data_IF_272804654938
#
_entry.id   IF_272804654938
#
_cell.length_a   1.000
_cell.length_b   1.000
_cell.length_c   1.000
_cell.angle_alpha   90.00
_cell.angle_beta   90.00
_cell.angle_gamma   90.00
#
_symmetry.space_group_name_H-M   'P 1'
#
loop_
_entity.id
_entity.type
_entity.pdbx_description
1 polymer ?
#
# COMPACT_ATOMS: atom_id res chain seq x y z
N UNK A 1 13.31 -32.79 8.26
CA UNK A 1 12.24 -33.43 7.26
C UNK A 1 11.49 -32.68 6.32
N UNK A 2 11.44 -31.19 6.14
CA UNK A 2 11.60 -30.38 5.27
C UNK A 2 11.77 -30.34 4.18
N UNK A 3 13.54 -29.80 3.90
CA UNK A 3 14.26 -30.62 3.39
C UNK A 3 13.92 -32.22 1.99
N UNK A 4 13.74 -32.79 2.74
CA UNK A 4 13.25 -34.41 2.39
C UNK A 4 11.88 -33.93 2.03
N UNK A 5 10.93 -33.35 1.79
CA UNK A 5 9.85 -32.88 1.88
C UNK A 5 9.76 -31.77 0.32
N UNK A 6 10.89 -30.82 0.42
CA UNK A 6 11.38 -30.16 -0.64
C UNK A 6 12.06 -31.24 -2.16
N UNK A 7 12.95 -31.63 -1.55
CA UNK A 7 13.77 -32.67 -2.56
C UNK A 7 13.59 -33.92 -2.69
N UNK A 8 12.62 -34.53 -2.04
CA UNK A 8 12.47 -36.13 -2.56
C UNK A 8 10.93 -36.45 -2.60
N UNK A 9 10.05 -35.23 -2.96
CA UNK A 9 8.60 -35.70 -2.65
C UNK A 9 8.36 -35.38 -4.99
N UNK A 10 7.72 -35.96 -5.13
CA UNK A 10 7.19 -36.11 -6.71
C UNK A 10 5.61 -36.23 -6.92
N UNK A 11 5.17 -35.89 -5.19
CA UNK A 11 3.90 -35.81 -5.02
C UNK A 11 3.20 -34.17 -4.73
N UNK A 12 2.01 -33.48 -5.61
CA UNK A 12 2.02 -32.26 -5.43
C UNK A 12 1.32 -31.69 -4.01
N UNK A 13 0.72 -32.71 -3.66
CA UNK A 13 0.14 -32.74 -2.28
C UNK A 13 1.25 -32.37 -0.96
N UNK A 14 2.38 -33.02 -1.28
CA UNK A 14 3.29 -32.90 0.01
C UNK A 14 4.07 -31.91 -0.09
N UNK A 15 4.51 -31.26 -1.23
CA UNK A 15 5.02 -29.71 -1.89
C UNK A 15 4.29 -28.61 -0.90
N UNK A 16 2.64 -28.52 -1.46
CA UNK A 16 1.67 -27.70 -1.09
C UNK A 16 2.29 -27.92 0.85
N UNK A 17 1.64 -28.95 1.37
CA UNK A 17 2.32 -28.96 2.93
C UNK A 17 3.15 -28.34 3.46
N UNK A 18 4.39 -28.68 2.72
CA UNK A 18 5.59 -27.69 2.62
C UNK A 18 6.17 -26.79 3.03
N UNK A 19 5.51 -26.26 2.03
CA UNK A 19 5.11 -24.36 1.84
C UNK A 19 4.25 -23.97 3.16
N UNK A 20 3.44 -24.71 3.05
CA UNK A 20 1.95 -24.40 4.20
C UNK A 20 3.31 -24.30 5.59
N UNK A 21 3.77 -25.35 5.55
CA UNK A 21 4.95 -25.17 6.37
C UNK A 21 5.87 -24.16 7.07
N UNK A 22 6.48 -24.01 5.74
CA UNK A 22 7.96 -22.66 5.98
C UNK A 22 6.63 -21.50 5.86
N UNK A 23 5.64 -21.20 5.81
CA UNK A 23 4.89 -19.74 6.05
C UNK A 23 4.67 -19.88 7.53
N UNK A 24 4.25 -21.22 8.05
CA UNK A 24 4.02 -20.81 9.50
C UNK A 24 5.65 -21.24 10.18
N UNK A 25 6.43 -21.36 9.92
CA UNK A 25 7.94 -20.74 10.53
C UNK A 25 8.38 -19.75 10.16
N UNK A 26 8.00 -19.19 9.27
CA UNK A 26 8.13 -17.64 8.77
C UNK A 26 7.62 -16.79 9.83
N UNK A 27 6.37 -17.43 9.87
CA UNK A 27 5.36 -16.34 10.82
C UNK A 27 5.36 -16.61 12.14
N UNK A 28 6.56 -17.82 12.90
CA UNK A 28 6.39 -17.97 14.17
C UNK A 28 7.86 -17.15 14.33
N UNK A 29 8.88 -17.44 13.52
CA UNK A 29 10.56 -17.40 13.91
C UNK A 29 11.51 -16.21 13.12
N UNK A 30 9.86 -15.49 12.78
CA UNK A 30 10.36 -14.05 11.51
C UNK A 30 11.08 -14.71 10.31
N UNK A 31 11.13 -13.55 9.61
CA UNK A 31 11.32 -13.70 7.55
C UNK A 31 12.92 -14.12 8.23
N UNK A 32 13.77 -13.88 8.62
CA UNK A 32 15.35 -13.86 7.94
C UNK A 32 15.18 -16.13 8.68
N UNK A 33 14.18 -16.50 8.85
CA UNK A 33 14.07 -17.81 9.50
C UNK A 33 14.69 -18.57 7.76
N UNK A 34 13.82 -18.40 6.64
CA UNK A 34 14.51 -19.05 5.69
C UNK A 34 15.85 -18.59 4.92
N UNK A 35 16.42 -17.56 5.92
CA UNK A 35 18.59 -17.40 5.56
C UNK A 35 19.05 -17.93 6.47
N UNK A 36 18.72 -18.36 7.61
CA UNK A 36 19.50 -19.32 8.65
C UNK A 36 20.22 -20.46 8.24
N UNK A 37 21.57 -20.50 8.66
CA UNK A 37 21.91 -21.35 8.28
C UNK A 37 21.84 -23.13 9.29
N UNK A 38 21.02 -24.19 8.78
CA UNK A 38 21.02 -25.01 9.33
C UNK A 38 22.06 -26.38 8.68
N UNK A 39 22.90 -26.45 10.30
CA UNK A 39 23.65 -27.83 10.41
C UNK A 39 22.68 -28.91 9.97
N UNK A 40 22.45 -29.57 9.57
CA UNK A 40 21.82 -31.13 9.28
C UNK A 40 22.93 -32.12 9.60
N UNK A 41 22.89 -32.48 10.69
CA UNK A 41 23.74 -33.66 11.23
C UNK A 41 24.00 -34.88 10.21
N UNK A 42 23.55 -35.05 9.28
CA UNK A 42 23.22 -36.15 8.42
C UNK A 42 24.35 -35.85 7.38
N UNK A 43 25.58 -36.45 7.09
CA UNK A 43 26.72 -36.18 6.09
C UNK A 43 25.95 -36.87 5.14
N UNK A 44 25.74 -36.19 4.21
CA UNK A 44 26.16 -35.85 2.51
C UNK A 44 25.47 -35.02 1.83
N UNK A 45 24.52 -34.47 1.66
CA UNK A 45 24.27 -33.43 0.82
C UNK A 45 23.59 -32.14 1.65
N UNK A 46 24.91 -31.45 1.89
CA UNK A 46 23.92 -30.02 2.91
C UNK A 46 23.48 -28.93 1.75
N UNK A 47 22.00 -28.75 1.83
CA UNK A 47 21.70 -27.37 1.07
C UNK A 47 22.25 -26.47 1.27
N UNK A 48 22.96 -25.40 0.65
CA UNK A 48 23.03 -24.31 1.11
C UNK A 48 21.94 -23.37 1.25
N UNK A 49 22.19 -22.65 2.10
CA UNK A 49 20.93 -21.49 2.05
C UNK A 49 20.57 -20.66 1.46
N UNK A 50 21.65 -20.45 0.07
CA UNK A 50 21.25 -20.05 -1.40
C UNK A 50 19.80 -20.89 -1.99
N UNK A 51 20.34 -22.30 -2.41
CA UNK A 51 19.79 -23.11 -2.44
C UNK A 51 18.34 -23.34 -1.88
N UNK A 52 18.22 -23.50 -0.69
CA UNK A 52 16.77 -23.66 0.04
C UNK A 52 16.26 -22.31 0.05
N UNK A 53 16.64 -21.12 -0.54
CA UNK A 53 15.64 -19.85 -0.27
C UNK A 53 14.93 -20.16 -2.01
N UNK A 54 16.03 -20.47 -3.10
CA UNK A 54 15.38 -20.68 -4.45
C UNK A 54 14.46 -21.85 -4.64
N UNK A 55 14.63 -23.08 -3.76
CA UNK A 55 13.95 -24.06 -3.93
C UNK A 55 12.54 -23.76 -3.44
N UNK A 56 12.47 -22.87 -2.03
CA UNK A 56 11.31 -22.90 -1.55
C UNK A 56 10.13 -21.70 -2.26
N UNK A 57 10.79 -20.55 -2.86
CA UNK A 57 10.27 -19.37 -4.29
C UNK A 57 10.09 -20.00 -5.50
N UNK A 58 10.84 -20.99 -5.86
CA UNK A 58 10.49 -21.94 -6.95
C UNK A 58 9.03 -22.73 -7.15
N UNK A 59 9.35 -23.66 -5.98
CA UNK A 59 8.04 -24.42 -5.52
C UNK A 59 6.64 -23.62 -5.13
N UNK A 60 7.24 -22.22 -4.67
CA UNK A 60 5.39 -21.24 -4.22
C UNK A 60 5.24 -20.74 -5.36
N UNK A 61 6.36 -20.48 -6.49
CA UNK A 61 5.92 -20.27 -7.84
C UNK A 61 5.02 -20.54 -8.42
N UNK A 62 4.94 -22.28 -8.52
CA UNK A 62 4.87 -23.47 -9.73
C UNK A 62 3.43 -23.40 -8.60
N UNK A 63 3.15 -23.61 -6.94
CA UNK A 63 1.63 -23.89 -6.79
C UNK A 63 0.94 -23.07 -6.83
N UNK A 64 1.31 -21.49 -6.53
CA UNK A 64 0.50 -20.30 -6.91
C UNK A 64 0.10 -20.14 -8.24
N UNK A 65 0.73 -20.90 -9.64
CA UNK A 65 0.59 -21.39 -10.92
C UNK A 65 -0.53 -21.97 -10.75
N UNK A 66 -0.64 -23.12 -10.29
CA UNK A 66 -1.52 -24.10 -10.46
C UNK A 66 -3.11 -23.37 -9.90
N UNK A 67 -2.67 -23.47 -8.63
CA UNK A 67 -4.04 -22.72 -8.22
C UNK A 67 -4.41 -21.79 -8.87
N UNK A 68 -3.71 -20.66 -8.94
CA UNK A 68 -4.04 -19.44 -10.07
C UNK A 68 -5.06 -20.18 -11.54
N UNK A 69 -4.68 -21.04 -12.11
CA UNK A 69 -5.01 -21.51 -13.21
C UNK A 69 -6.85 -22.12 -12.76
N UNK A 70 -6.31 -23.22 -11.68
CA UNK A 70 -7.64 -23.74 -11.08
C UNK A 70 -8.88 -23.31 -10.60
N UNK A 71 -8.51 -21.95 -9.76
CA UNK A 71 -9.38 -20.62 -9.67
C UNK A 71 -9.92 -20.07 -10.44
N UNK A 72 -9.48 -19.58 -11.82
CA UNK A 72 -9.71 -18.96 -12.85
C UNK A 72 -10.71 -19.49 -13.27
N UNK A 73 -10.36 -21.01 -13.78
CA UNK A 73 -11.02 -21.81 -14.54
C UNK A 73 -12.62 -22.41 -13.93
N UNK A 74 -12.38 -22.83 -12.84
CA UNK A 74 -13.33 -23.23 -11.58
C UNK A 74 -14.58 -21.57 -11.65
N UNK A 75 -13.98 -20.54 -11.76
CA UNK A 75 -15.12 -19.55 -11.61
C UNK A 75 -15.28 -18.82 -12.87
N UNK A 76 -14.52 -18.94 -13.93
CA UNK A 76 -14.99 -18.32 -15.12
C UNK A 76 -14.85 -19.25 -16.06
N UNK A 77 -14.64 -20.65 -16.17
CA UNK A 77 -15.15 -21.39 -17.81
C UNK A 77 -15.88 -22.17 -17.06
N UNK A 78 -16.17 -22.99 -16.32
CA UNK A 78 -16.72 -23.89 -15.36
C UNK A 78 -18.35 -23.59 -15.88
N UNK A 79 -18.86 -24.22 -16.47
CA UNK A 79 -20.55 -24.54 -16.89
C UNK A 79 -21.87 -24.63 -15.21
N UNK A 80 -21.09 -24.19 -14.51
CA UNK A 80 -22.04 -24.20 -13.23
C UNK A 80 -22.51 -25.64 -13.27
N UNK A 81 -21.42 -26.57 -13.03
CA UNK A 81 -21.36 -28.02 -12.73
C UNK A 81 -21.19 -27.59 -10.79
N UNK A 82 -21.85 -28.49 -10.31
CA UNK A 82 -21.95 -28.59 -9.00
C UNK A 82 -20.69 -28.84 -8.07
N UNK A 83 -19.69 -28.30 -8.52
CA UNK A 83 -18.54 -28.19 -7.39
C UNK A 83 -18.87 -27.59 -6.19
N UNK A 84 -18.98 -28.04 -5.03
CA UNK A 84 -18.82 -27.93 -3.79
C UNK A 84 -18.01 -26.47 -3.25
N UNK A 85 -18.98 -25.50 -3.02
CA UNK A 85 -18.11 -24.21 -2.60
C UNK A 85 -16.51 -24.49 -1.68
N UNK A 86 -16.76 -25.47 -0.95
CA UNK A 86 -15.73 -26.16 -0.06
C UNK A 86 -14.64 -26.32 -0.92
N UNK A 87 -14.39 -27.10 -2.35
CA UNK A 87 -13.31 -27.07 -2.66
C UNK A 87 -12.49 -25.88 -3.28
N UNK A 88 -13.55 -24.66 -3.65
CA UNK A 88 -13.06 -23.48 -4.01
C UNK A 88 -12.78 -22.73 -2.88
N UNK A 89 -13.23 -22.45 -2.24
CA UNK A 89 -12.94 -22.08 -0.59
C UNK A 89 -11.11 -22.70 -0.06
N UNK A 90 -11.12 -24.01 -0.20
CA UNK A 90 -10.11 -24.59 -0.06
C UNK A 90 -8.65 -24.13 -0.65
N UNK A 91 -9.17 -23.76 -2.18
CA UNK A 91 -8.26 -23.66 -3.04
C UNK A 91 -7.36 -22.10 -2.57
N UNK A 92 -8.94 -20.99 -2.28
CA UNK A 92 -8.65 -19.73 -2.08
C UNK A 92 -7.63 -18.94 -0.87
N UNK A 93 -7.91 -20.35 -0.05
CA UNK A 93 -7.24 -20.28 1.40
C UNK A 93 -5.64 -20.86 1.16
N UNK A 94 -5.55 -22.12 0.53
CA UNK A 94 -4.40 -22.26 0.30
C UNK A 94 -3.44 -21.23 -0.52
N UNK A 95 -4.03 -20.42 -1.52
CA UNK A 95 -3.44 -19.77 -2.22
C UNK A 95 -3.62 -18.27 -1.09
N UNK A 96 -3.88 -17.97 -0.37
CA UNK A 96 -3.94 -16.80 0.76
C UNK A 96 -2.26 -17.72 1.48
N UNK A 97 -2.41 -18.68 1.89
CA UNK A 97 -1.32 -19.24 2.88
C UNK A 97 0.22 -18.58 1.83
N UNK A 98 -0.03 -19.32 0.34
CA UNK A 98 1.22 -18.73 -0.35
C UNK A 98 1.41 -17.84 -0.57
N UNK A 99 0.21 -16.86 -1.05
CA UNK A 99 0.66 -15.35 -0.92
C UNK A 99 1.22 -14.75 0.10
N UNK A 100 1.17 -15.02 1.88
CA UNK A 100 1.36 -14.93 2.65
C UNK A 100 3.11 -15.29 2.85
N UNK A 101 3.45 -16.51 2.45
CA UNK A 101 5.21 -16.87 1.83
C UNK A 101 5.62 -15.42 0.80
N UNK A 102 5.18 -15.71 -0.19
CA UNK A 102 6.05 -14.45 -1.00
C UNK A 102 6.08 -13.41 -0.41
N UNK A 103 4.73 -13.00 0.73
CA UNK A 103 5.11 -11.15 0.99
C UNK A 103 6.57 -11.63 2.39
N UNK A 104 6.53 -12.67 2.77
CA UNK A 104 7.68 -12.74 3.96
C UNK A 104 8.66 -12.62 2.92
N UNK A 105 8.99 -13.59 1.67
CA UNK A 105 10.22 -13.47 0.94
C UNK A 105 10.69 -12.45 0.89
N UNK A 106 9.45 -11.58 -0.22
CA UNK A 106 9.70 -10.41 -0.23
C UNK A 106 10.28 -8.96 0.58
N UNK A 107 9.78 -9.19 1.43
CA UNK A 107 9.93 -8.28 3.02
C UNK A 107 11.86 -8.87 3.23
N UNK A 108 12.45 -10.16 3.12
CA UNK A 108 13.29 -11.01 3.38
C UNK A 108 14.31 -10.28 2.18
N UNK A 109 14.38 -10.22 1.32
CA UNK A 109 14.71 -9.92 0.46
C UNK A 109 15.13 -8.47 -0.12
N UNK A 110 14.05 -7.51 0.49
CA UNK A 110 14.27 -5.89 0.76
C UNK A 110 15.17 -6.01 1.67
N UNK A 111 15.33 -6.42 2.94
CA UNK A 111 16.15 -6.00 4.45
C UNK A 111 17.39 -6.72 3.98
N UNK A 112 17.69 -7.47 2.92
CA UNK A 112 19.18 -7.89 2.69
C UNK A 112 19.87 -7.43 1.91
N UNK A 113 19.08 -6.25 0.75
CA UNK A 113 18.86 -5.22 -0.18
C UNK A 113 19.51 -4.20 0.25
N UNK A 114 18.87 -3.59 1.96
CA UNK A 114 19.04 -2.21 2.03
C UNK A 114 19.93 -1.84 2.99
N UNK A 115 21.19 -2.90 3.95
CA UNK A 115 22.31 -2.45 3.75
C UNK A 115 22.18 -1.84 5.27
N UNK A 116 21.19 -1.42 5.93
CA UNK A 116 20.77 -1.38 7.25
C UNK A 116 20.61 -2.31 8.09
N UNK A 117 21.72 -3.07 8.93
CA UNK A 117 21.36 -3.60 9.62
C UNK A 117 22.73 -4.28 10.02
N UNK A 118 23.42 -4.99 10.75
CA UNK A 118 24.30 -6.22 10.87
C UNK A 118 24.47 -7.20 9.77
N UNK A 119 25.39 -7.67 9.75
CA UNK A 119 25.78 -8.37 7.89
C UNK A 119 25.60 -9.48 8.61
N UNK A 120 24.50 -10.05 8.46
CA UNK A 120 23.48 -11.38 8.11
C UNK A 120 24.22 -11.99 6.74
N UNK A 121 24.79 -11.20 6.23
CA UNK A 121 25.35 -12.07 4.75
C UNK A 121 25.31 -13.43 4.69
N UNK A 122 24.66 -14.49 4.20
CA UNK A 122 24.15 -15.68 4.47
C UNK A 122 24.00 -15.81 2.81
N UNK A 123 23.00 -14.96 2.32
CA UNK A 123 22.41 -15.07 1.07
C UNK A 123 23.50 -14.60 0.07
N UNK A 124 23.94 -14.99 -0.88
CA UNK A 124 24.65 -14.21 -2.03
C UNK A 124 23.80 -13.18 -2.84
N UNK A 125 24.63 -12.27 -3.61
CA UNK A 125 23.92 -11.13 -4.05
C UNK A 125 23.51 -11.48 -5.67
N UNK A 126 23.93 -12.92 -6.16
CA UNK A 126 22.98 -13.89 -7.66
C UNK A 126 22.01 -14.04 -7.07
N UNK A 127 21.81 -14.80 -6.04
CA UNK A 127 20.67 -15.63 -5.32
C UNK A 127 19.33 -14.61 -4.94
N UNK A 128 20.31 -13.17 -4.54
CA UNK A 128 18.55 -11.89 -4.54
C UNK A 128 18.18 -11.44 -5.84
N UNK A 129 19.47 -11.86 -6.98
CA UNK A 129 18.89 -11.50 -8.21
C UNK A 129 18.01 -12.23 -8.76
N UNK A 130 18.32 -13.49 -8.78
CA UNK A 130 17.22 -14.96 -9.20
C UNK A 130 15.95 -14.99 -8.55
N UNK A 131 16.03 -14.23 -6.97
CA UNK A 131 14.83 -14.59 -6.14
C UNK A 131 13.84 -12.97 -6.88
N UNK A 132 14.46 -12.09 -7.12
CA UNK A 132 13.91 -10.77 -7.98
C UNK A 132 13.31 -11.54 -9.30
N UNK A 133 13.99 -12.66 -10.15
CA UNK A 133 13.73 -12.74 -11.31
C UNK A 133 12.07 -13.65 -10.56
N UNK A 134 12.09 -14.11 -10.03
CA UNK A 134 11.14 -15.70 -9.44
C UNK A 134 10.10 -14.54 -9.04
N UNK A 135 10.24 -13.83 -8.55
CA UNK A 135 8.93 -12.74 -7.73
C UNK A 135 8.63 -11.92 -9.01
N UNK A 136 9.12 -11.66 -9.81
CA UNK A 136 8.58 -11.18 -11.33
C UNK A 136 8.06 -11.99 -12.07
N UNK A 137 8.79 -12.98 -11.76
CA UNK A 137 7.15 -13.96 -12.66
C UNK A 137 5.97 -14.45 -11.78
N UNK A 138 6.06 -14.73 -10.80
CA UNK A 138 5.25 -15.26 -10.02
C UNK A 138 3.75 -13.68 -10.10
N UNK A 139 4.30 -12.47 -9.57
CA UNK A 139 3.94 -11.26 -9.84
C UNK A 139 3.11 -11.28 -11.34
N UNK A 140 4.05 -11.41 -12.25
CA UNK A 140 3.38 -11.43 -13.62
C UNK A 140 2.22 -12.67 -13.70
N UNK A 141 2.58 -13.52 -13.22
CA UNK A 141 0.61 -14.68 -13.23
C UNK A 141 -0.24 -14.54 -12.39
N UNK A 142 0.15 -13.18 -11.08
CA UNK A 142 -1.18 -13.00 -10.97
C UNK A 142 -1.67 -11.70 -11.26
N UNK A 143 -0.74 -11.10 -11.71
CA UNK A 143 -1.54 -9.56 -13.08
C UNK A 143 -2.16 -10.71 -14.10
N UNK A 144 -1.81 -12.11 -14.61
CA UNK A 144 -2.90 -12.65 -15.54
C UNK A 144 -4.16 -12.62 -14.90
N UNK A 145 -3.89 -13.39 -13.66
CA UNK A 145 -4.82 -13.58 -12.81
C UNK A 145 -6.24 -12.75 -12.93
N UNK A 146 -5.50 -11.71 -12.21
CA UNK A 146 -6.16 -10.27 -11.88
C UNK A 146 -6.92 -10.10 -13.91
N UNK A 147 -6.08 -9.80 -14.74
CA UNK A 147 -6.92 -9.26 -15.82
C UNK A 147 -7.84 -10.34 -16.60
N UNK A 148 -7.93 -12.14 -16.37
CA UNK A 148 -8.94 -12.22 -16.37
C UNK A 148 -9.99 -12.11 -16.19
N UNK A 149 -9.57 -11.60 -14.56
CA UNK A 149 -10.92 -11.61 -13.76
C UNK A 149 -11.71 -9.89 -14.37
N UNK A 150 -11.08 -9.18 -14.65
CA UNK A 150 -11.28 -7.62 -15.55
C UNK A 150 -11.97 -8.16 -16.84
N UNK A 151 -11.28 -9.35 -17.49
CA UNK A 151 -12.05 -9.65 -18.60
C UNK A 151 -13.36 -9.80 -18.72
N UNK A 152 -13.65 -11.23 -17.38
CA UNK A 152 -14.64 -12.09 -17.45
C UNK A 152 -15.78 -10.51 -16.07
N UNK A 153 -15.79 -9.32 -16.42
CA UNK A 153 -16.11 -8.42 -15.26
C UNK A 153 -16.55 -8.61 -13.52
N UNK A 154 -15.47 -9.51 -13.01
CA UNK A 154 -15.58 -9.91 -11.60
C UNK A 154 -14.76 -9.26 -11.38
N UNK A 155 -14.75 -7.97 -10.27
CA UNK A 155 -13.83 -7.41 -9.26
C UNK A 155 -14.49 -7.56 -8.26
N UNK A 156 -15.43 -8.70 -7.54
CA UNK A 156 -15.38 -8.98 -5.98
C UNK A 156 -15.39 -10.45 -5.78
N UNK A 157 -14.21 -10.07 -4.58
CA UNK A 157 -13.85 -11.38 -4.41
C UNK A 157 -12.90 -11.72 -3.24
N UNK A 158 -12.21 -12.30 -2.02
CA UNK A 158 -11.30 -12.12 -1.25
C UNK A 158 -10.11 -12.48 -1.95
N UNK A 159 -10.19 -13.62 -2.83
CA UNK A 159 -9.04 -14.09 -3.31
C UNK A 159 -8.87 -13.19 -4.88
N UNK A 160 -9.07 -12.15 -5.30
CA UNK A 160 -9.10 -10.85 -5.76
C UNK A 160 -8.29 -10.06 -4.95
N UNK A 161 -8.85 -9.64 -3.81
CA UNK A 161 -8.23 -8.92 -2.81
C UNK A 161 -7.11 -9.38 -2.04
N UNK A 162 -6.77 -10.56 -1.84
CA UNK A 162 -5.24 -11.24 -1.89
C UNK A 162 -4.70 -11.16 -2.95
N UNK A 163 -5.03 -10.96 -4.38
CA UNK A 163 -3.99 -10.90 -5.13
C UNK A 163 -3.93 -9.04 -5.34
N UNK A 164 -4.53 -8.75 -5.24
CA UNK A 164 -4.34 -7.01 -4.87
C UNK A 164 -2.96 -6.43 -3.89
N UNK A 165 -3.40 -7.35 -3.31
CA UNK A 165 -2.67 -7.63 -1.65
C UNK A 165 -1.00 -7.63 -1.99
N UNK A 166 -0.60 -8.93 -2.63
CA UNK A 166 0.77 -9.55 -3.13
C UNK A 166 0.97 -8.49 -3.75
N UNK A 167 0.35 -8.07 -5.04
CA UNK A 167 0.89 -6.92 -6.34
C UNK A 167 1.44 -6.11 -5.52
N UNK A 168 0.44 -5.28 -4.23
CA UNK A 168 1.03 -3.86 -3.80
C UNK A 168 2.13 -4.16 -2.70
N UNK A 169 2.18 -5.52 -1.84
CA UNK A 169 3.06 -5.69 -1.54
C UNK A 169 4.78 -5.62 -2.27
N UNK A 170 4.78 -6.41 -3.21
CA UNK A 170 5.44 -6.31 -4.28
C UNK A 170 6.04 -4.78 -4.55
N UNK A 171 4.90 -4.43 -5.35
CA UNK A 171 5.25 -2.94 -5.98
C UNK A 171 5.63 -1.90 -4.81
N UNK A 172 5.30 -2.04 -3.48
CA UNK A 172 5.96 -1.30 -2.78
C UNK A 172 7.64 -1.44 -2.50
N UNK A 173 8.11 -2.40 -3.07
CA UNK A 173 9.39 -2.74 -2.89
C UNK A 173 10.28 -2.30 -4.15
N UNK A 174 9.28 -2.72 -5.54
CA UNK A 174 9.75 -2.81 -6.57
C UNK A 174 8.90 -1.41 -7.65
N UNK A 175 8.45 -0.30 -7.27
CA UNK A 175 7.29 0.29 -8.05
C UNK A 175 7.41 0.53 -9.66
N UNK A 176 8.57 0.19 -10.15
CA UNK A 176 8.57 -0.13 -11.33
C UNK A 176 8.73 -1.64 -11.79
N UNK A 177 8.02 -2.38 -11.27
CA UNK A 177 8.38 -4.03 -11.63
C UNK A 177 7.22 -3.96 -12.74
N UNK A 178 6.88 -4.60 -13.70
CA UNK A 178 6.28 -5.06 -14.76
C UNK A 178 5.52 -3.69 -15.01
N UNK A 179 5.56 -2.58 -15.47
CA UNK A 179 5.14 -1.09 -15.24
C UNK A 179 4.12 -1.22 -16.40
N UNK A 180 4.10 -2.04 -17.16
CA UNK A 180 3.23 -1.81 -18.68
C UNK A 180 1.36 -2.38 -18.09
N UNK A 181 2.05 -3.80 -17.92
CA UNK A 181 0.77 -4.47 -17.44
C UNK A 181 0.83 -4.13 -16.05
N UNK A 182 0.86 -3.32 -14.80
CA UNK A 182 0.88 -2.93 -13.77
C UNK A 182 -0.50 -1.42 -14.11
N UNK A 183 0.18 -0.86 -14.75
CA UNK A 183 -0.22 0.57 -15.67
C UNK A 183 -1.76 0.40 -16.19
N UNK A 184 -1.79 -0.76 -16.86
CA UNK A 184 -3.05 -0.90 -17.99
C UNK A 184 -3.77 -1.91 -16.33
N UNK A 185 -3.40 -2.06 -15.19
CA UNK A 185 -4.77 -2.95 -14.15
C UNK A 185 -4.66 -1.21 -13.03
N UNK A 186 -4.22 -0.89 -13.53
CA UNK A 186 -4.20 -0.19 -11.78
C UNK A 186 -5.82 0.59 -11.62
N UNK A 187 -6.51 1.07 -12.94
CA UNK A 187 -7.94 1.30 -12.41
C UNK A 187 -8.75 -0.02 -12.13
N UNK A 188 -8.71 -1.33 -12.44
CA UNK A 188 -9.28 -2.52 -12.23
C UNK A 188 -9.10 -3.17 -10.53
N UNK A 189 -7.67 -2.83 -10.70
CA UNK A 189 -7.10 -3.28 -9.05
C UNK A 189 -7.60 -2.52 -8.23
N UNK A 190 -7.84 -0.66 -8.38
CA UNK A 190 -8.48 -0.04 -7.33
C UNK A 190 -9.87 -0.16 -7.21
N UNK A 191 -10.71 -1.03 -8.22
CA UNK A 191 -12.07 -1.35 -8.60
C UNK A 191 -12.30 -2.23 -7.39
N UNK A 192 -11.23 -3.38 -7.11
CA UNK A 192 -11.87 -4.37 -6.64
C UNK A 192 -11.86 -4.67 -5.01
N UNK A 193 -13.05 -4.85 -4.63
CA UNK A 193 -13.82 -5.21 -3.58
C UNK A 193 -13.45 -6.60 -3.13
N UNK A 194 -13.07 -6.47 -1.17
CA UNK A 194 -13.50 -7.60 -0.74
C UNK A 194 -15.30 -8.78 -0.83
N UNK A 195 -15.06 -9.88 -0.57
CA UNK A 195 -16.17 -10.46 -0.30
C UNK A 195 -17.19 -9.38 0.59
N UNK A 196 -16.88 -9.06 1.41
CA UNK A 196 -17.60 -8.16 2.51
C UNK A 196 -17.40 -6.75 2.45
N UNK A 197 -16.86 -6.75 1.30
CA UNK A 197 -16.44 -5.09 1.52
C UNK A 197 -17.66 -4.04 0.77
N UNK A 198 -17.90 -3.19 1.75
CA UNK A 198 -19.45 -2.11 0.26
C UNK A 198 -18.74 -1.33 -0.24
N UNK A 199 -17.45 -1.17 -0.76
CA UNK A 199 -16.84 -0.45 -1.86
C UNK A 199 -15.19 -0.63 -1.51
N UNK A 200 -14.33 -0.60 -2.71
CA UNK A 200 -13.44 -0.72 -2.72
C UNK A 200 -12.32 0.07 -1.71
N UNK A 201 -12.20 -0.64 -0.42
CA UNK A 201 -10.83 0.06 0.47
C UNK A 201 -9.55 -0.62 0.48
N UNK A 202 -9.56 -1.95 1.13
CA UNK A 202 -8.63 -2.71 1.27
C UNK A 202 -7.58 -2.91 -0.10
N UNK A 203 -7.99 -3.26 -1.26
CA UNK A 203 -7.00 -2.91 -2.43
C UNK A 203 -6.52 -0.99 -2.85
N UNK A 204 -6.99 -0.08 -2.65
CA UNK A 204 -6.27 0.92 -2.56
C UNK A 204 -5.16 1.34 -1.56
N UNK A 205 -5.78 0.53 0.08
CA UNK A 205 -4.89 0.53 0.74
C UNK A 205 -3.65 -0.40 0.82
N UNK A 206 -3.71 -1.14 0.27
CA UNK A 206 -2.63 -2.00 -0.21
C UNK A 206 -1.93 -1.56 -1.51
N UNK A 207 -1.77 -0.51 -1.84
CA UNK A 207 -1.54 0.20 -3.09
C UNK A 207 -0.78 1.69 -2.79
N UNK A 208 -0.90 1.98 -1.58
CA UNK A 208 -0.91 3.33 -1.00
C UNK A 208 1.01 3.54 -1.52
N UNK A 209 1.27 2.19 -0.45
CA UNK A 209 2.96 2.41 -0.41
C UNK A 209 3.67 2.53 -1.40
N UNK A 210 3.52 2.16 -2.92
CA UNK A 210 3.60 2.25 -4.49
C UNK A 210 3.57 3.45 -4.66
N UNK A 211 2.62 3.57 -4.35
CA UNK A 211 1.70 5.20 -4.96
C UNK A 211 2.44 6.31 -4.57
N UNK A 212 2.43 6.18 -3.07
CA UNK A 212 3.44 7.29 -2.84
C UNK A 212 5.10 8.12 -2.74
N UNK A 213 5.55 6.39 -3.90
CA UNK A 213 6.72 6.87 -4.30
C UNK A 213 6.40 7.03 -5.74
N UNK A 214 6.07 6.15 -6.48
CA UNK A 214 5.85 6.88 -7.78
C UNK A 214 4.95 8.10 -8.27
N UNK A 215 4.34 8.68 -7.33
CA UNK A 215 3.67 10.07 -7.16
C UNK A 215 4.77 11.33 -6.68
N UNK A 216 6.62 11.00 -6.31
CA UNK A 216 7.31 11.43 -6.55
C UNK A 216 7.35 12.64 -7.76
N UNK A 217 7.33 11.55 -9.26
CA UNK A 217 7.41 11.76 -10.38
C UNK A 217 6.32 12.38 -10.76
N UNK A 218 6.37 13.11 -11.88
CA UNK A 218 5.11 13.89 -12.75
C UNK A 218 4.20 12.85 -13.49
N UNK A 219 5.14 11.65 -13.83
CA UNK A 219 4.16 11.06 -14.58
C UNK A 219 3.69 9.79 -13.96
N UNK A 220 3.95 9.59 -13.03
CA UNK A 220 3.19 8.66 -11.77
C UNK A 220 1.86 9.97 -11.03
N UNK A 221 1.80 10.90 -11.33
CA UNK A 221 0.77 11.57 -11.03
C UNK A 221 0.15 11.42 -12.37
N UNK A 222 0.29 11.79 -13.44
CA UNK A 222 -0.42 11.64 -14.56
C UNK A 222 -1.02 10.08 -14.43
N UNK A 223 -0.32 9.02 -14.38
CA UNK A 223 -1.00 7.77 -14.69
C UNK A 223 -2.05 7.89 -13.61
N UNK A 224 -1.79 7.91 -11.83
CA UNK A 224 -2.82 8.11 -11.17
C UNK A 224 -3.93 9.37 -11.49
N UNK A 225 -3.57 10.41 -12.51
CA UNK A 225 -5.15 11.56 -12.34
C UNK A 225 -5.51 10.70 -13.73
N UNK A 226 -5.41 9.64 -14.78
CA UNK A 226 -5.71 9.17 -15.99
C UNK A 226 -7.01 8.44 -15.76
N UNK A 227 -7.04 7.48 -14.91
CA UNK A 227 -8.19 7.01 -14.04
C UNK A 227 -9.12 7.24 -12.93
N UNK A 228 -8.79 8.73 -12.46
CA UNK A 228 -8.95 9.66 -11.26
C UNK A 228 -8.74 8.42 -10.34
N UNK A 229 -7.49 7.95 -9.93
CA UNK A 229 -7.67 7.42 -8.72
C UNK A 229 -7.15 8.23 -7.20
N UNK A 230 -6.59 9.53 -8.02
CA UNK A 230 -6.18 10.24 -6.91
C UNK A 230 -7.56 10.60 -6.05
N UNK A 231 -8.88 10.27 -6.53
CA UNK A 231 -10.43 10.92 -6.06
C UNK A 231 -10.38 9.57 -5.01
N UNK A 232 -9.99 8.09 -5.52
CA UNK A 232 -9.89 7.13 -4.73
C UNK A 232 -8.91 7.12 -4.00
N UNK A 233 -8.11 7.55 -3.32
CA UNK A 233 -7.14 8.29 -2.54
C UNK A 233 -7.90 8.47 -1.10
N UNK A 234 -8.48 9.59 -1.89
CA UNK A 234 -9.37 11.29 -1.18
C UNK A 234 -10.48 10.27 -0.52
N UNK A 235 -11.21 9.95 -0.84
CA UNK A 235 -12.35 9.19 -0.30
C UNK A 235 -11.56 7.72 0.88
N UNK A 236 -10.39 6.63 0.15
CA UNK A 236 -9.84 6.20 1.02
C UNK A 236 -9.16 6.85 2.53
N UNK A 237 -9.18 8.10 2.34
CA UNK A 237 -8.51 9.18 3.66
C UNK A 237 -9.76 9.22 4.58
N UNK A 238 -11.00 9.60 3.60
CA UNK A 238 -11.79 10.65 4.33
C UNK A 238 -12.63 9.02 5.24
N UNK A 239 -12.75 7.54 4.59
CA UNK A 239 -13.14 6.63 5.40
C UNK A 239 -12.52 6.00 6.30
N UNK A 240 -11.22 6.34 6.53
CA UNK A 240 -10.03 5.91 7.43
C UNK A 240 -10.34 6.64 8.71
N UNK A 241 -10.67 7.87 8.61
CA UNK A 241 -11.06 8.95 9.64
C UNK A 241 -12.37 8.77 10.22
N UNK A 242 -13.00 8.09 9.59
CA UNK A 242 -14.65 7.73 9.71
C UNK A 242 -14.97 6.44 10.68
N UNK A 243 -14.00 5.13 10.26
CA UNK A 243 -14.27 4.16 10.84
C UNK A 243 -13.67 4.21 12.37
N UNK A 244 -13.42 5.08 13.55
CA UNK A 244 -12.96 5.27 14.24
C UNK A 244 -11.97 4.51 15.07
N UNK A 245 -10.42 4.24 13.77
CA UNK A 245 -9.51 3.74 14.73
C UNK A 245 -9.34 2.05 14.82
N UNK A 246 -9.73 1.42 14.25
CA UNK A 246 -9.71 0.08 14.69
C UNK A 246 -9.72 -0.67 13.27
N UNK A 247 -8.31 -0.85 13.33
CA UNK A 247 -7.34 -1.76 12.49
C UNK A 247 -6.62 -1.06 11.34
N UNK A 248 -6.60 0.09 11.35
CA UNK A 248 -5.81 1.23 10.27
C UNK A 248 -4.47 1.85 11.18
N UNK A 249 -3.43 1.12 10.64
CA UNK A 249 -2.08 2.00 11.11
C UNK A 249 -1.79 3.32 10.26
N UNK A 250 -1.44 4.30 11.27
CA UNK A 250 -1.05 5.80 10.79
C UNK A 250 -0.23 5.37 9.60
N UNK A 251 0.62 4.33 9.38
CA UNK A 251 1.69 4.51 8.38
C UNK A 251 1.10 4.41 7.05
N UNK A 252 -0.48 4.32 7.27
CA UNK A 252 -1.50 3.97 5.51
C UNK A 252 -1.68 5.63 5.47
N UNK A 253 -2.07 6.25 6.95
CA UNK A 253 -3.00 7.35 6.97
C UNK A 253 -1.33 8.50 5.87
N UNK A 254 -0.17 8.84 6.17
CA UNK A 254 0.94 9.25 6.02
C UNK A 254 0.70 8.73 4.46
N UNK A 255 1.15 7.71 4.12
CA UNK A 255 1.34 7.37 2.69
C UNK A 255 0.02 7.57 1.71
N UNK A 256 -1.15 7.80 2.35
CA UNK A 256 -2.40 8.08 1.69
C UNK A 256 -2.08 9.92 1.27
N UNK A 257 -1.86 10.56 2.66
CA UNK A 257 -1.47 12.05 2.89
C UNK A 257 -0.14 12.40 1.61
N UNK A 258 1.03 11.78 1.91
CA UNK A 258 2.16 12.07 0.79
C UNK A 258 1.64 11.58 -0.66
N UNK A 259 0.88 11.01 -0.85
CA UNK A 259 0.38 10.28 -2.14
C UNK A 259 -0.60 11.75 -2.63
N UNK A 260 -1.01 12.20 -1.74
CA UNK A 260 -2.18 13.57 -2.47
C UNK A 260 -1.08 14.69 -2.24
N UNK A 261 -0.07 14.98 -1.50
CA UNK A 261 0.49 15.90 -0.94
C UNK A 261 1.48 16.23 -2.73
N UNK A 262 1.94 14.79 -2.78
CA UNK A 262 2.78 14.78 -4.26
C UNK A 262 2.62 15.22 -5.44
N UNK A 263 0.92 14.37 -5.49
CA UNK A 263 0.01 14.61 -6.48
C UNK A 263 -0.39 16.48 -6.65
N UNK A 264 -0.80 17.22 -5.79
CA UNK A 264 -0.89 18.34 -5.50
C UNK A 264 0.02 19.14 -5.87
N UNK A 265 1.25 18.96 -5.24
CA UNK A 265 2.61 19.59 -5.64
C UNK A 265 2.68 19.98 -7.47
N UNK A 266 2.59 18.36 -7.94
CA UNK A 266 2.54 18.61 -9.19
C UNK A 266 1.22 18.78 -10.10
N UNK A 267 -0.11 19.61 -9.28
CA UNK A 267 -1.24 19.70 -10.34
C UNK A 267 -1.12 20.64 -11.15
N UNK A 268 -0.42 21.65 -10.71
CA UNK A 268 -0.66 22.90 -12.16
C UNK A 268 0.02 22.14 -13.57
N UNK A 269 1.20 20.96 -13.31
CA UNK A 269 0.92 19.83 -14.75
C UNK A 269 -0.09 19.18 -15.56
N UNK A 270 -0.93 18.87 -14.53
CA UNK A 270 -2.01 17.89 -14.48
C UNK A 270 -3.52 18.64 -15.00
N UNK A 271 -3.78 19.72 -14.50
CA UNK A 271 -4.72 20.40 -14.72
C UNK A 271 -6.08 20.24 -14.38
N UNK A 272 -6.13 19.81 -13.55
CA UNK A 272 -7.38 19.25 -12.50
C UNK A 272 -7.94 20.03 -11.62
N UNK A 273 -9.31 20.64 -12.08
CA UNK A 273 -10.56 21.62 -10.82
C UNK A 273 -10.39 21.09 -9.89
N UNK A 274 -10.29 21.55 -8.85
CA UNK A 274 -11.01 21.40 -7.30
C UNK A 274 -12.48 21.13 -7.15
N UNK A 275 -12.55 19.46 -6.86
CA UNK A 275 -13.56 18.93 -6.76
C UNK A 275 -13.98 19.01 -5.39
N UNK A 276 -15.70 18.40 -5.07
CA UNK A 276 -16.11 18.41 -3.71
C UNK A 276 -15.51 17.27 -2.71
N UNK A 277 -15.03 16.68 -3.33
CA UNK A 277 -14.07 15.77 -2.44
C UNK A 277 -12.83 16.20 -1.71
N UNK A 278 -12.24 17.22 -2.03
CA UNK A 278 -11.07 17.95 -1.34
C UNK A 278 -11.96 18.67 -0.23
N UNK A 279 -13.28 18.87 -0.67
CA UNK A 279 -13.61 19.90 0.78
C UNK A 279 -13.97 18.71 2.25
N UNK A 280 -14.42 17.90 1.55
CA UNK A 280 -14.74 16.46 2.71
C UNK A 280 -13.03 16.03 3.58
N UNK A 281 -11.76 15.85 2.27
CA UNK A 281 -11.23 15.64 2.76
C UNK A 281 -10.50 16.72 3.78
N UNK A 282 -10.77 18.09 3.67
CA UNK A 282 -10.07 18.88 4.44
C UNK A 282 -11.08 18.82 5.90
N UNK A 283 -12.28 18.11 6.20
CA UNK A 283 -12.90 17.84 7.31
C UNK A 283 -12.32 17.29 7.52
N UNK A 284 -11.75 15.57 7.16
CA UNK A 284 -11.51 14.20 7.79
C UNK A 284 -10.12 14.56 8.50
N UNK A 285 -8.97 15.71 7.71
CA UNK A 285 -7.86 15.72 8.42
C UNK A 285 -8.13 16.93 9.79
N UNK A 286 -8.86 17.50 9.24
CA UNK A 286 -9.02 18.41 10.89
C UNK A 286 -9.57 17.53 11.84
N UNK A 287 -10.10 16.56 11.76
CA UNK A 287 -10.93 15.64 12.63
C UNK A 287 -9.81 14.95 12.85
N UNK A 288 -8.90 14.12 11.89
CA UNK A 288 -8.22 13.26 12.32
C UNK A 288 -6.72 13.91 13.19
N UNK A 289 -5.99 15.14 12.72
CA UNK A 289 -5.25 15.77 13.79
C UNK A 289 -5.76 16.18 14.75
N UNK A 290 -7.25 16.03 15.13
CA UNK A 290 -7.87 16.48 16.33
C UNK A 290 -7.95 14.95 17.03
N UNK A 291 -7.55 14.19 17.25
CA UNK A 291 -7.66 13.11 17.61
C UNK A 291 -6.30 12.68 18.25
N UNK A 292 -5.19 13.18 18.15
CA UNK A 292 -4.14 12.79 18.29
C UNK A 292 -2.66 13.94 18.57
N UNK A 293 -2.04 13.71 19.59
CA UNK A 293 -1.10 15.10 20.14
C UNK A 293 0.31 15.28 19.29
N UNK A 294 0.14 13.62 18.67
CA UNK A 294 1.68 13.73 17.48
C UNK A 294 1.99 14.79 16.49
N UNK A 295 2.83 15.39 16.57
CA UNK A 295 3.53 16.14 15.96
C UNK A 295 3.63 15.70 14.60
N UNK A 296 4.00 14.81 13.97
CA UNK A 296 4.17 14.37 12.59
C UNK A 296 2.33 14.30 12.18
N UNK A 297 1.71 13.64 12.97
CA UNK A 297 -0.18 13.99 12.23
C UNK A 297 -0.75 15.35 12.08
N UNK A 298 -0.58 16.58 13.32
CA UNK A 298 -0.31 17.36 13.10
C UNK A 298 0.21 17.91 11.62
N UNK A 299 1.32 18.25 11.60
CA UNK A 299 2.47 18.51 10.50
C UNK A 299 1.75 18.03 9.32
N UNK A 300 1.93 16.83 8.65
CA UNK A 300 0.96 16.25 7.89
C UNK A 300 -0.12 17.02 7.76
N UNK A 301 -1.55 16.96 8.13
CA UNK A 301 -2.65 17.20 7.81
C UNK A 301 -2.62 18.90 7.94
N UNK A 302 -2.04 18.94 8.67
CA UNK A 302 -1.76 20.82 8.11
C UNK A 302 -1.57 21.20 6.93
N UNK A 303 0.03 20.49 6.38
CA UNK A 303 0.53 20.58 5.03
C UNK A 303 -0.54 20.39 3.89
N UNK A 304 -0.91 19.52 4.37
CA UNK A 304 -2.25 18.94 3.00
C UNK A 304 -3.39 20.33 3.05
N UNK A 305 -3.68 20.44 4.22
CA UNK A 305 -4.77 21.47 4.73
C UNK A 305 -4.69 22.69 3.89
N UNK A 306 -3.03 23.57 4.25
CA UNK A 306 -2.70 24.51 3.63
C UNK A 306 -3.00 24.40 2.19
N UNK A 307 -2.08 23.54 1.23
CA UNK A 307 -2.15 23.21 -0.17
C UNK A 307 -3.30 23.13 -0.32
N UNK A 308 -4.48 22.98 0.13
CA UNK A 308 -5.92 22.54 -0.16
C UNK A 308 -7.00 24.08 0.18
N UNK A 309 -6.40 25.11 0.92
CA UNK A 309 -6.66 26.42 0.83
C UNK A 309 -6.54 27.16 -0.07
N UNK A 310 -4.85 26.84 -0.38
CA UNK A 310 -4.61 28.04 -1.45
C UNK A 310 -5.48 27.72 -2.49
N UNK A 311 -6.17 26.38 -3.12
CA UNK A 311 -7.12 26.25 -4.37
C UNK A 311 -8.57 26.68 -3.96
N UNK A 312 -8.63 27.40 -2.84
CA UNK A 312 -10.45 27.72 -2.28
C UNK A 312 -10.36 29.00 -1.35
N UNK A 313 -11.74 29.51 -1.29
CA UNK A 313 -11.58 30.71 -0.33
C UNK A 313 -12.25 30.58 0.66
N UNK A 314 -12.58 31.30 1.53
CA UNK A 314 -13.16 31.31 2.78
C UNK A 314 -15.05 30.94 2.59
N UNK A 315 -15.38 31.82 1.72
CA UNK A 315 -16.36 32.61 1.35
C UNK A 315 -16.96 30.76 0.45
N UNK A 316 -16.23 30.32 -0.35
CA UNK A 316 -16.52 29.22 -0.92
C UNK A 316 -16.87 27.95 -0.31
N UNK A 317 -15.82 27.84 0.91
CA UNK A 317 -16.03 26.80 1.83
C UNK A 317 -17.30 26.76 2.62
N UNK A 318 -17.70 27.82 2.82
CA UNK A 318 -18.92 28.54 4.09
C UNK A 318 -20.35 28.20 2.84
N UNK A 319 -19.85 28.36 1.80
CA UNK A 319 -21.27 27.94 0.82
C UNK A 319 -21.63 26.48 1.27
N UNK A 320 -20.62 25.54 1.34
CA UNK A 320 -20.92 24.13 1.07
C UNK A 320 -21.45 23.25 2.82
N UNK A 321 -22.55 23.00 2.16
CA UNK A 321 -23.49 22.36 3.44
C UNK A 321 -22.94 21.90 4.82
N UNK A 322 -22.11 21.01 4.47
CA UNK A 322 -21.30 20.45 5.24
C UNK A 322 -19.84 20.82 5.88
N UNK A 323 -19.72 22.10 5.41
CA UNK A 323 -18.54 23.20 5.92
C UNK A 323 -18.71 23.90 6.73
N UNK A 324 -18.92 24.55 8.12
CA UNK A 324 -19.31 25.38 8.93
C UNK A 324 -17.94 26.49 9.32
N UNK A 325 -18.41 27.54 10.33
CA UNK A 325 -17.19 28.22 11.33
C UNK A 325 -16.76 27.64 12.35
N UNK A 326 -17.07 26.14 13.10
CA UNK A 326 -16.22 25.23 13.64
C UNK A 326 -15.30 24.30 13.37
N UNK A 327 -15.73 24.18 11.97
CA UNK A 327 -14.43 23.53 11.09
C UNK A 327 -13.23 24.44 10.68
N UNK A 328 -13.81 25.60 10.65
CA UNK A 328 -12.60 26.80 10.14
C UNK A 328 -12.18 26.99 11.35
N UNK A 329 -12.81 27.07 12.71
CA UNK A 329 -11.97 27.34 13.78
C UNK A 329 -10.82 26.30 14.45
N UNK A 330 -11.58 24.52 14.12
CA UNK A 330 -10.49 23.49 14.70
C UNK A 330 -9.62 23.56 13.09
N UNK A 331 -9.69 23.79 11.82
CA UNK A 331 -8.58 24.02 11.05
C UNK A 331 -7.17 25.25 11.74
N UNK A 332 -7.84 26.42 11.88
CA UNK A 332 -7.11 27.75 12.70
C UNK A 332 -6.40 27.15 13.71
N UNK A 333 -6.51 26.71 14.22
CA UNK A 333 -6.00 25.80 15.88
C UNK A 333 -5.09 24.78 15.21
N UNK A 334 -5.64 23.54 13.92
CA UNK A 334 -4.02 23.11 13.75
C UNK A 334 -2.67 23.75 12.82
N UNK A 335 -3.69 24.77 12.52
CA UNK A 335 -2.27 25.83 11.78
C UNK A 335 -1.30 25.89 12.79
N UNK A 336 -2.02 26.93 13.47
CA UNK A 336 -1.39 27.46 14.78
C UNK A 336 -0.20 26.36 15.43
N UNK A 337 -0.92 25.54 15.81
CA UNK A 337 0.01 24.45 16.40
C UNK A 337 1.11 23.53 15.30
N UNK A 338 0.99 23.59 14.26
CA UNK A 338 2.10 23.19 13.42
C UNK A 338 3.33 24.54 12.95
N UNK A 339 2.74 26.12 12.87
CA UNK A 339 3.60 26.96 12.72
C UNK A 339 4.25 26.87 14.09
N UNK A 340 3.90 27.16 15.10
CA UNK A 340 4.67 27.20 16.62
C UNK A 340 5.67 25.34 16.90
N UNK A 341 4.88 24.82 15.89
CA UNK A 341 5.87 23.50 16.92
C UNK A 341 7.58 23.62 15.96
N UNK A 342 8.33 23.71 16.98
CA UNK A 342 10.20 23.10 16.88
C UNK A 342 9.96 22.15 15.82
N UNK A 343 10.82 21.85 14.89
CA UNK A 343 11.49 20.61 14.06
C UNK A 343 12.60 20.68 14.32
N UNK A 344 13.11 19.15 14.97
CA UNK A 344 14.58 18.46 15.12
C UNK A 344 14.96 19.27 13.69
N UNK A 345 16.56 19.33 13.84
CA UNK A 345 17.08 19.98 12.88
C UNK A 345 17.33 18.82 11.83
N UNK A 346 17.75 17.27 12.24
CA UNK A 346 17.31 15.99 11.41
C UNK A 346 16.48 15.65 10.99
N UNK A 347 15.32 16.36 11.03
CA UNK A 347 13.89 15.90 10.72
C UNK A 347 13.39 16.37 9.44
N UNK A 348 14.12 16.50 8.05
CA UNK A 348 14.19 16.97 6.84
C UNK A 348 12.92 16.68 6.19
N UNK A 349 11.59 16.00 6.60
CA UNK A 349 10.69 15.86 5.85
C UNK A 349 9.49 16.54 6.87
N UNK A 350 9.34 16.98 7.89
CA UNK A 350 8.50 17.99 8.44
C UNK A 350 9.43 19.62 8.54
N UNK A 351 10.61 19.08 8.04
CA UNK A 351 11.10 20.79 7.64
C UNK A 351 10.43 21.24 6.48
N UNK A 352 10.38 20.41 5.51
CA UNK A 352 9.84 20.69 4.19
C UNK A 352 8.20 20.96 4.53
N UNK A 353 6.84 20.30 5.04
CA UNK A 353 6.09 19.99 5.09
C UNK A 353 5.96 21.81 6.11
N UNK A 354 6.56 21.95 7.00
CA UNK A 354 6.75 23.37 7.43
C UNK A 354 6.84 24.44 6.47
N UNK A 355 7.79 24.65 5.65
CA UNK A 355 8.00 25.43 4.89
C UNK A 355 6.66 25.44 3.54
N UNK A 356 6.39 24.00 3.44
CA UNK A 356 4.83 24.43 2.76
C UNK A 356 3.88 25.42 3.35
N UNK A 357 3.91 24.89 4.54
CA UNK A 357 3.03 25.31 5.58
C UNK A 357 2.78 27.12 5.35
N UNK A 358 4.01 27.18 6.06
CA UNK A 358 4.67 28.83 6.20
C UNK A 358 4.18 29.68 4.72
N UNK A 359 5.04 28.76 3.34
CA UNK A 359 4.31 29.28 2.18
C UNK A 359 3.59 29.74 2.00
N UNK A 360 2.55 28.83 2.15
CA UNK A 360 0.74 28.37 1.81
C UNK A 360 0.35 29.52 2.25
N UNK A 361 0.34 29.48 3.76
CA UNK A 361 -0.49 30.73 4.72
C UNK A 361 -0.24 31.95 4.14
N UNK A 362 1.05 32.16 3.81
CA UNK A 362 1.59 33.53 3.16
C UNK A 362 0.78 33.65 1.48
N UNK A 363 0.18 32.85 1.22
CA UNK A 363 -0.34 33.08 -0.20
C UNK A 363 -1.46 33.02 -0.30
N UNK A 364 -2.53 32.46 0.73
CA UNK A 364 -3.91 32.34 0.98
C UNK A 364 -4.57 33.14 2.24
N UNK A 365 -3.89 33.62 3.14
CA UNK A 365 -4.43 34.29 4.05
C UNK A 365 -5.23 34.88 4.20
N UNK A 366 -5.02 36.15 3.07
CA UNK A 366 -6.02 37.31 2.64
C UNK A 366 -7.47 36.55 2.04
N UNK A 367 -7.61 35.45 1.21
CA UNK A 367 -8.59 34.71 1.22
C UNK A 367 -9.58 34.43 2.33
N UNK A 368 -9.14 34.23 3.74
CA UNK A 368 -9.12 33.67 4.81
C UNK A 368 -9.12 34.54 5.88
N UNK A 369 -10.28 35.50 6.11
CA UNK A 369 -10.00 36.96 7.23
C UNK A 369 -10.25 35.92 8.57
N UNK A 370 -11.09 34.84 8.33
CA UNK A 370 -11.00 34.87 9.97
C UNK A 370 -9.91 33.63 10.66
N UNK A 371 -9.60 33.15 9.78
CA UNK A 371 -8.68 31.92 9.98
C UNK A 371 -7.03 32.69 10.00
N UNK A 372 -6.91 33.95 9.35
CA UNK A 372 -5.91 35.19 9.74
C UNK A 372 -6.06 35.62 10.61
N UNK A 373 -6.83 36.14 11.24
CA UNK A 373 -7.48 36.96 12.37
C UNK A 373 -6.86 35.88 13.89
N UNK A 374 -7.45 34.88 13.60
CA UNK A 374 -7.11 33.94 14.88
C UNK A 374 -5.46 33.11 14.92
N UNK A 375 -4.66 32.88 13.60
CA UNK A 375 -3.41 32.95 13.64
C UNK A 375 -2.45 34.26 13.66
N UNK A 376 -2.83 34.85 13.66
CA UNK A 376 -1.74 36.49 14.04
C UNK A 376 -1.94 36.79 15.39
N UNK A 377 -3.22 36.46 15.60
CA UNK A 377 -3.05 36.45 17.13
C UNK A 377 -2.10 35.29 17.74
N UNK A 378 -1.80 34.84 17.23
CA UNK A 378 -0.85 33.44 18.58
C UNK A 378 0.15 33.20 17.69
N UNK A 379 0.36 33.53 16.22
CA UNK A 379 1.72 33.45 15.95
C UNK A 379 2.07 34.40 15.01
N UNK A 380 3.52 34.79 14.88
CA UNK A 380 3.77 36.05 14.01
C UNK A 380 4.66 34.94 12.70
N UNK A 381 4.01 34.90 11.74
CA UNK A 381 4.31 34.37 10.05
C UNK A 381 4.87 35.14 9.18
#
# INVERSE_FOLDING_TARGET
MMLKCFCCCSVSSEKLHALLLAECMMSILGEDWLSEDFEVQDNQNVLSVDKFVLLVLESARVEVAVLLNELAYLKYESSKISQTDEAISQKQRNLAILFSLIERIIKMISNASSGEGAPIHTIRESTIMQAITGLNETINLVLDFLQDAKDHGQWKGDDLLAAARIVGSYLAEAPYACKEKTGNLLEFIFSIEGQDESSSFYSICFMLPMLSQITMEVDGCRTLASFGGHKAVIDCLVKMTEQGGMTIDNGSMFLACDTIINFMSNMKSVHIPVDYCFIRLLKALVTWAGTTDASSVTMTASCLCVMLLDMTSEKFLLSCSHFDANILGSLSEIIIRSLQQDIPDDDSEQFKQKQIIVSGYKRWADRFPRVKDVVEQHVSV
#
